data_IF_570138074099
#
_entry.id   IF_570138074099
#
_cell.length_a   1.000
_cell.length_b   1.000
_cell.length_c   1.000
_cell.angle_alpha   90.00
_cell.angle_beta   90.00
_cell.angle_gamma   90.00
#
_symmetry.space_group_name_H-M   'P 1'
#
loop_
_entity.id
_entity.type
_entity.pdbx_description
1 polymer ?
#
# COMPACT_ATOMS: atom_id res chain seq x y z
N UNK A 1 13.49 2.18 13.04
CA UNK A 1 13.86 2.78 13.61
C UNK A 1 14.00 4.60 13.24
N UNK A 2 13.23 5.14 13.76
CA UNK A 2 13.18 7.10 12.56
C UNK A 2 13.99 7.70 13.83
N UNK A 3 14.85 8.45 13.45
CA UNK A 3 15.23 9.83 14.70
C UNK A 3 14.26 10.44 14.44
N UNK A 4 14.69 11.56 15.81
CA UNK A 4 13.24 12.53 16.13
C UNK A 4 13.16 13.39 14.79
N UNK A 5 12.05 13.57 14.34
CA UNK A 5 11.23 14.64 13.11
C UNK A 5 11.56 13.67 11.75
N UNK A 6 12.17 12.67 11.64
CA UNK A 6 12.00 12.09 10.58
C UNK A 6 10.79 11.35 10.12
N UNK A 7 10.24 10.78 8.68
CA UNK A 7 9.49 9.90 8.41
C UNK A 7 9.92 8.98 7.54
N UNK A 8 8.92 8.36 7.25
CA UNK A 8 9.54 6.67 5.97
C UNK A 8 8.25 6.92 5.07
N UNK A 9 8.37 6.48 3.88
CA UNK A 9 7.58 5.96 3.35
C UNK A 9 8.36 4.63 2.47
N UNK A 10 6.91 3.49 2.53
CA UNK A 10 7.20 2.21 1.98
C UNK A 10 5.82 1.89 1.28
N UNK A 11 6.35 1.08 0.40
CA UNK A 11 5.18 0.52 -0.30
C UNK A 11 5.75 -1.02 0.07
N UNK A 12 4.49 -2.20 -0.48
CA UNK A 12 4.32 -3.73 -0.34
C UNK A 12 3.37 -3.92 -1.91
N UNK A 13 3.53 -4.57 -2.47
CA UNK A 13 2.94 -5.08 -3.52
C UNK A 13 3.72 -6.62 -3.66
N UNK A 14 1.87 -7.46 -3.17
CA UNK A 14 1.93 -8.86 -3.20
C UNK A 14 1.04 -9.42 -4.59
N UNK A 15 1.72 -10.76 -5.12
CA UNK A 15 0.83 -11.25 -6.43
C UNK A 15 1.14 -12.62 -5.41
N UNK A 16 -0.10 -12.95 -5.52
CA UNK A 16 -0.31 -14.60 -4.95
C UNK A 16 -0.96 -15.36 -5.92
N UNK A 17 0.56 -16.05 -6.78
CA UNK A 17 0.28 -16.85 -7.88
C UNK A 17 0.41 -16.26 -9.18
N UNK A 18 0.83 -17.03 -10.41
CA UNK A 18 0.73 -16.36 -11.63
C UNK A 18 -0.54 -16.76 -12.50
N UNK A 19 -0.84 -15.14 -12.18
CA UNK A 19 -2.47 -15.17 -13.37
C UNK A 19 -2.26 -15.68 -14.41
N UNK A 20 -1.34 -15.20 -15.14
CA UNK A 20 -1.10 -15.73 -16.69
C UNK A 20 -1.12 -17.08 -16.80
N UNK A 21 -0.58 -18.04 -15.90
CA UNK A 21 -1.56 -18.88 -15.76
C UNK A 21 -2.06 -19.91 -15.32
N UNK A 22 -3.17 -19.02 -14.72
CA UNK A 22 -3.72 -19.19 -13.86
C UNK A 22 -3.95 -20.12 -12.42
N UNK A 23 -2.69 -19.70 -12.23
CA UNK A 23 -2.62 -20.33 -11.10
C UNK A 23 -3.15 -19.17 -10.18
N UNK A 24 -2.98 -19.90 -8.66
CA UNK A 24 -3.70 -18.95 -7.53
C UNK A 24 -3.19 -19.69 -6.35
N UNK A 25 -3.00 -19.07 -5.13
CA UNK A 25 -2.58 -19.18 -3.85
C UNK A 25 -3.15 -20.00 -2.66
N UNK A 26 -2.78 -21.06 -3.37
CA UNK A 26 -4.26 -22.30 -2.72
C UNK A 26 -3.54 -23.22 -1.40
N UNK A 27 -2.16 -23.38 -1.70
CA UNK A 27 -1.36 -24.10 -1.07
C UNK A 27 -0.10 -23.03 -0.23
N UNK A 28 -0.05 -23.02 0.99
CA UNK A 28 1.11 -22.49 2.03
C UNK A 28 0.43 -21.62 2.97
N UNK A 29 1.53 -20.49 3.12
CA UNK A 29 1.02 -19.07 3.99
C UNK A 29 1.87 -18.22 3.32
N UNK A 30 1.39 -17.32 3.72
CA UNK A 30 2.24 -16.03 3.40
C UNK A 30 1.96 -14.92 4.56
N UNK A 31 3.03 -14.79 5.12
CA UNK A 31 3.44 -13.37 6.24
C UNK A 31 4.05 -12.24 5.71
N UNK A 32 3.85 -11.20 6.02
CA UNK A 32 4.48 -9.70 6.16
C UNK A 32 4.47 -9.29 7.91
N UNK A 33 5.72 -8.50 7.81
CA UNK A 33 5.81 -7.87 9.09
C UNK A 33 6.43 -6.36 8.98
N UNK A 34 5.87 -5.82 9.12
CA UNK A 34 6.85 -4.18 9.01
C UNK A 34 6.41 -3.48 10.27
N UNK A 35 7.92 -2.99 11.40
CA UNK A 35 7.28 -2.22 12.31
C UNK A 35 8.08 -0.79 11.90
N UNK A 36 7.65 0.43 11.97
CA UNK A 36 8.18 1.52 12.19
C UNK A 36 8.27 2.62 13.63
N UNK A 37 9.65 2.30 14.23
CA UNK A 37 9.90 2.81 15.33
C UNK A 37 10.20 4.03 15.48
N UNK A 38 10.27 4.98 17.15
CA UNK A 38 11.02 6.29 16.51
C UNK A 38 11.36 6.37 18.17
N UNK A 39 12.36 6.55 18.78
CA UNK A 39 12.96 6.62 20.08
C UNK A 39 12.42 5.45 21.22
N UNK A 40 12.50 4.31 20.57
CA UNK A 40 11.96 2.91 21.12
C UNK A 40 10.29 2.58 21.57
N UNK A 41 9.45 3.65 20.99
CA UNK A 41 8.23 3.77 20.67
C UNK A 41 7.85 3.03 19.24
N UNK A 42 6.77 2.22 19.00
CA UNK A 42 6.27 1.70 18.44
C UNK A 42 5.18 2.75 17.56
N UNK A 43 5.45 3.14 16.04
CA UNK A 43 4.85 4.06 15.16
C UNK A 43 3.62 3.60 14.86
N UNK A 44 4.14 2.45 14.12
CA UNK A 44 3.38 1.84 12.94
C UNK A 44 3.89 0.50 13.35
N UNK A 45 2.83 -0.57 13.15
CA UNK A 45 3.19 -2.12 13.40
C UNK A 45 2.01 -3.02 12.22
N UNK A 46 2.71 -3.55 10.89
CA UNK A 46 1.81 -4.18 10.05
C UNK A 46 2.35 -5.65 10.15
N UNK A 47 1.80 -6.54 10.48
CA UNK A 47 1.29 -8.02 10.97
C UNK A 47 0.51 -8.76 9.94
N UNK A 48 1.15 -9.30 8.70
CA UNK A 48 0.12 -9.76 7.95
C UNK A 48 0.27 -11.31 7.87
N UNK A 49 -0.82 -12.11 7.79
CA UNK A 49 -0.97 -13.48 7.88
C UNK A 49 -1.68 -13.89 6.79
N UNK A 50 -1.78 -14.71 5.88
CA UNK A 50 -2.69 -14.63 4.98
C UNK A 50 -2.61 -16.71 4.65
N UNK A 51 -3.46 -17.24 5.05
CA UNK A 51 -3.34 -18.66 4.85
C UNK A 51 -3.73 -19.04 3.40
N UNK A 52 -3.25 -20.00 2.41
CA UNK A 52 -3.51 -20.45 1.18
C UNK A 52 -5.13 -21.03 1.27
N UNK A 53 -5.99 -21.08 0.72
CA UNK A 53 -6.81 -22.24 0.11
C UNK A 53 -7.53 -21.72 -0.41
N UNK A 54 -8.67 -21.74 -1.14
CA UNK A 54 -10.10 -22.15 -1.98
C UNK A 54 -10.91 -21.00 -1.40
N UNK A 55 -11.28 -21.35 -0.41
CA UNK A 55 -11.69 -20.60 0.89
C UNK A 55 -11.61 -19.20 1.23
N UNK A 56 -10.53 -18.86 1.43
CA UNK A 56 -9.38 -17.57 1.86
C UNK A 56 -9.57 -17.14 0.76
N UNK A 57 -8.79 -17.74 -0.44
CA UNK A 57 -8.89 -17.09 -1.94
C UNK A 57 -9.94 -16.45 -2.19
N UNK A 58 -11.12 -17.10 -2.01
CA UNK A 58 -12.26 -16.19 -3.10
C UNK A 58 -13.49 -15.29 -1.56
N UNK A 59 -13.18 -15.45 -0.26
CA UNK A 59 -13.66 -14.67 0.95
C UNK A 59 -13.34 -13.54 0.65
N UNK A 60 -14.70 -12.41 0.78
CA UNK A 60 -14.91 -11.40 0.80
C UNK A 60 -13.59 -10.81 2.30
N UNK A 61 -13.59 -11.41 3.02
CA UNK A 61 -12.70 -11.07 4.21
C UNK A 61 -11.31 -11.87 4.24
N UNK A 62 -11.04 -12.01 2.81
CA UNK A 62 -9.38 -12.70 2.43
C UNK A 62 -9.35 -11.57 0.99
N UNK A 63 -8.89 -12.63 -0.19
CA UNK A 63 -8.60 -11.89 -1.24
C UNK A 63 -9.67 -11.17 -2.50
N UNK A 64 -10.95 -12.16 -2.06
CA UNK A 64 -12.10 -11.78 -2.44
C UNK A 64 -12.20 -11.66 -3.98
N UNK A 65 -11.00 -13.38 -4.79
CA UNK A 65 -11.01 -13.36 -5.56
C UNK A 65 -9.85 -12.85 -6.74
N UNK A 66 -9.04 -11.92 -5.72
CA UNK A 66 -8.47 -10.80 -6.05
C UNK A 66 -6.73 -11.01 -6.17
N UNK A 67 -6.19 -11.84 -7.23
CA UNK A 67 -4.72 -12.20 -6.84
C UNK A 67 -3.41 -11.11 -6.62
N UNK A 68 -3.71 -9.63 -6.31
CA UNK A 68 -2.61 -8.84 -5.83
C UNK A 68 -3.62 -7.62 -4.68
N UNK A 69 -3.15 -7.89 -3.27
CA UNK A 69 -2.69 -6.68 -2.23
C UNK A 69 -1.99 -6.33 -2.28
N UNK A 70 -1.60 -4.79 -1.46
CA UNK A 70 -1.02 -3.79 -1.56
C UNK A 70 -0.97 -2.81 -0.25
N UNK A 71 0.18 -2.73 0.32
CA UNK A 71 -0.10 -1.50 1.56
C UNK A 71 0.92 -0.31 0.86
N UNK A 72 0.97 0.79 1.43
CA UNK A 72 1.83 2.24 1.11
C UNK A 72 1.65 2.75 2.74
N UNK A 73 2.80 2.64 2.91
CA UNK A 73 2.24 3.49 4.45
C UNK A 73 3.48 4.78 4.61
N UNK A 74 2.70 5.99 4.74
CA UNK A 74 3.52 7.08 5.92
C UNK A 74 4.15 7.10 6.97
N UNK A 75 4.80 7.05 7.67
CA UNK A 75 4.52 7.36 9.04
C UNK A 75 5.74 8.67 9.84
N UNK A 76 5.73 8.86 10.93
CA UNK A 76 6.61 9.51 11.42
C UNK A 76 5.97 10.92 11.63
N UNK A 77 4.75 11.59 10.65
CA UNK A 77 4.35 12.69 10.52
C UNK A 77 2.92 12.60 10.59
N UNK A 78 1.70 13.44 11.46
CA UNK A 78 0.50 13.33 11.22
C UNK A 78 0.21 14.20 9.82
N UNK A 79 -0.99 14.29 8.81
CA UNK A 79 -1.21 14.10 7.60
C UNK A 79 -2.11 14.63 8.09
N UNK A 80 -2.68 16.02 7.32
CA UNK A 80 -4.05 17.08 7.09
C UNK A 80 -5.21 16.08 6.81
N UNK A 81 -6.78 16.18 7.01
CA UNK A 81 -7.49 15.78 6.15
C UNK A 81 -7.73 16.04 5.00
N UNK A 82 -7.43 17.06 4.28
CA UNK A 82 -7.06 17.57 3.26
C UNK A 82 -6.54 16.46 2.11
N UNK A 83 -5.18 16.21 2.37
CA UNK A 83 -4.33 15.30 1.96
C UNK A 83 -4.75 13.74 2.24
N UNK A 84 -5.36 13.50 2.77
CA UNK A 84 -5.97 12.04 2.84
C UNK A 84 -7.23 11.77 1.83
N UNK A 85 -7.94 13.25 2.04
CA UNK A 85 -9.04 13.40 0.53
C UNK A 85 -8.30 13.40 -0.45
N UNK A 86 -7.19 14.25 -0.96
CA UNK A 86 -6.52 14.20 -2.16
C UNK A 86 -5.92 12.88 -2.63
N UNK A 87 -5.55 12.11 -1.58
CA UNK A 87 -5.05 11.09 -2.10
C UNK A 87 -6.28 9.40 -2.44
N UNK A 88 -7.48 10.08 -1.93
CA UNK A 88 -8.36 9.44 -2.21
C UNK A 88 -9.24 9.49 -3.58
N UNK A 89 -9.09 11.25 -3.95
CA UNK A 89 -9.36 11.70 -5.49
C UNK A 89 -8.45 11.00 -6.56
N UNK A 90 -7.44 11.10 -6.17
CA UNK A 90 -6.13 10.14 -6.86
C UNK A 90 -6.52 8.58 -7.27
N UNK A 91 -7.12 8.10 -6.55
CA UNK A 91 -8.43 6.73 -6.69
C UNK A 91 -8.95 6.87 -8.09
N UNK A 92 -10.61 7.90 -7.44
CA UNK A 92 -11.75 7.85 -7.60
C UNK A 92 -11.90 8.67 -9.26
N UNK A 93 -10.51 9.19 -9.17
CA UNK A 93 -10.56 9.93 -11.19
C UNK A 93 -10.26 9.03 -12.50
N UNK A 94 -10.21 7.91 -12.17
CA UNK A 94 -9.57 7.02 -13.19
C UNK A 94 -10.18 5.78 -13.03
N UNK A 95 -11.33 5.20 -14.39
CA UNK A 95 -11.65 3.85 -13.96
C UNK A 95 -10.83 2.76 -13.88
N UNK A 96 -11.03 2.37 -12.58
CA UNK A 96 -10.06 1.24 -12.43
C UNK A 96 -11.13 0.44 -11.60
N UNK A 97 -10.73 -1.00 -11.95
CA UNK A 97 -11.33 -2.27 -11.60
C UNK A 97 -10.90 -3.06 -9.90
N UNK A 98 -9.40 -2.51 -9.46
CA UNK A 98 -9.51 -3.21 -8.26
C UNK A 98 -10.39 -1.91 -7.15
N UNK A 99 -10.26 -2.34 -5.86
CA UNK A 99 -10.58 -2.04 -4.29
C UNK A 99 -9.54 -1.40 -3.61
N UNK A 100 -9.43 -0.04 -3.04
CA UNK A 100 -8.57 0.32 -2.58
C UNK A 100 -9.09 1.51 -1.67
N UNK A 101 -8.78 1.63 -0.38
CA UNK A 101 -8.63 2.61 0.64
C UNK A 101 -7.52 3.34 1.11
N UNK A 102 -8.20 4.58 1.86
CA UNK A 102 -7.11 5.55 1.93
C UNK A 102 -7.58 5.68 3.61
N UNK A 103 -6.51 5.88 4.78
CA UNK A 103 -7.20 6.59 6.10
C UNK A 103 -5.89 6.95 6.63
N UNK A 104 -6.15 8.05 7.75
CA UNK A 104 -5.26 8.28 8.76
C UNK A 104 -4.81 7.62 9.62
N UNK A 105 -3.38 7.68 9.89
CA UNK A 105 -2.44 6.62 10.92
C UNK A 105 -2.38 8.31 12.06
N UNK A 106 -2.56 7.94 13.37
CA UNK A 106 -1.98 8.65 14.47
C UNK A 106 -0.63 9.47 13.96
N UNK A 107 0.56 9.01 13.22
CA UNK A 107 1.37 9.39 13.04
C UNK A 107 1.60 9.40 11.41
N UNK A 108 0.11 9.36 10.43
CA UNK A 108 0.50 9.44 9.10
C UNK A 108 -0.43 8.86 8.27
N UNK A 109 -0.66 8.29 6.90
CA UNK A 109 -1.19 7.47 6.51
C UNK A 109 -1.09 6.37 5.44
N UNK A 110 -2.39 5.91 5.68
CA UNK A 110 -2.41 4.06 5.19
C UNK A 110 -2.59 4.02 3.81
N UNK A 111 -2.62 3.57 2.80
CA UNK A 111 -3.39 3.11 1.38
C UNK A 111 -3.25 1.54 1.56
N UNK A 112 -3.97 1.08 0.98
CA UNK A 112 -4.60 -0.37 0.59
C UNK A 112 -5.51 -0.46 -0.19
N UNK A 113 -4.70 -1.32 -1.24
CA UNK A 113 -5.33 -1.85 -2.10
C UNK A 113 -6.13 -3.52 -2.20
N UNK A 114 -6.63 -3.99 -3.18
CA UNK A 114 -6.59 -5.34 -3.29
C UNK A 114 -7.23 -5.43 -5.12
N UNK A 115 -6.55 -6.48 -5.92
CA UNK A 115 -7.67 -6.18 -7.21
C UNK A 115 -6.45 -7.36 -7.90
N UNK A 116 -6.54 -6.48 -9.44
CA UNK A 116 -5.92 -7.99 -10.60
C UNK A 116 -4.65 -7.45 -10.97
N UNK A 117 -4.74 -6.03 -11.30
CA UNK A 117 -3.11 -5.29 -11.21
C UNK A 117 -2.16 -4.58 -10.74
N UNK A 118 -1.18 -5.45 -10.85
CA UNK A 118 0.19 -4.74 -10.49
C UNK A 118 0.67 -3.60 -10.79
N UNK A 119 0.35 -3.06 -12.68
CA UNK A 119 0.37 -1.73 -12.55
C UNK A 119 -0.94 -0.71 -12.17
N UNK A 120 -2.00 -1.12 -12.31
CA UNK A 120 -2.77 -0.35 -11.31
C UNK A 120 -2.45 0.40 -10.08
N UNK A 121 -2.01 -0.80 -9.34
CA UNK A 121 -1.91 -0.02 -7.80
C UNK A 121 -0.45 0.87 -7.54
N UNK A 122 0.88 -0.02 -8.63
CA UNK A 122 2.00 0.82 -8.78
C UNK A 122 1.71 2.45 -9.50
N UNK A 123 0.69 2.33 -10.43
CA UNK A 123 0.44 3.87 -10.84
C UNK A 123 0.09 4.99 -9.69
N UNK A 124 -1.00 4.12 -9.13
CA UNK A 124 -1.71 4.88 -7.99
C UNK A 124 -0.76 4.98 -7.00
N UNK A 125 0.09 4.09 -6.22
CA UNK A 125 1.19 3.92 -5.43
C UNK A 125 1.97 5.47 -6.09
N UNK A 126 2.50 5.35 -7.05
CA UNK A 126 3.21 6.40 -7.23
C UNK A 126 2.71 8.07 -7.03
N UNK A 127 1.10 8.22 -7.85
CA UNK A 127 0.78 9.45 -7.55
C UNK A 127 0.40 9.39 -6.26
N UNK A 128 -0.04 8.74 -4.90
CA UNK A 128 0.19 9.49 -3.56
C UNK A 128 1.91 9.38 -3.39
N UNK A 129 2.65 9.03 -3.75
CA UNK A 129 4.15 9.81 -3.32
C UNK A 129 4.35 10.22 -4.11
N UNK A 130 3.87 10.94 -5.47
CA UNK A 130 4.29 12.09 -5.72
C UNK A 130 3.38 13.63 -4.78
N UNK A 131 2.31 13.03 -4.08
CA UNK A 131 1.37 13.87 -3.51
C UNK A 131 2.46 14.06 -2.62
N UNK A 132 2.28 13.29 -1.61
CA UNK A 132 2.99 13.01 -0.38
C UNK A 132 4.34 13.88 -0.54
N UNK A 133 4.96 13.70 -1.38
CA UNK A 133 6.68 14.30 -1.54
C UNK A 133 6.51 15.60 -1.92
N UNK A 134 5.78 16.07 -2.28
CA UNK A 134 5.45 17.85 -2.32
C UNK A 134 4.93 17.87 -1.56
N UNK A 135 3.90 17.71 -0.65
CA UNK A 135 3.38 18.35 0.57
C UNK A 135 4.00 18.10 1.64
N UNK A 136 5.02 17.69 2.00
CA UNK A 136 6.07 17.49 3.10
C UNK A 136 7.62 17.62 3.03
N UNK A 137 7.93 17.62 1.55
CA UNK A 137 9.83 17.78 1.17
C UNK A 137 9.60 19.00 0.16
N UNK A 138 8.73 19.54 -0.48
CA UNK A 138 8.55 20.77 -1.05
C UNK A 138 8.90 20.79 -2.54
N UNK A 139 9.38 19.13 -2.63
CA UNK A 139 10.10 18.15 -4.06
C UNK A 139 8.94 18.25 -4.82
N UNK A 140 9.33 18.22 -6.66
CA UNK A 140 8.39 17.67 -7.30
C UNK A 140 8.75 16.09 -7.37
N UNK A 141 8.12 15.31 -7.57
CA UNK A 141 8.63 13.91 -7.73
C UNK A 141 9.23 13.95 -9.48
N UNK A 142 10.35 12.83 -9.30
CA UNK A 142 11.03 12.41 -10.24
C UNK A 142 10.96 11.11 -9.90
N UNK A 143 10.54 10.60 -11.13
CA UNK A 143 9.98 9.17 -10.83
C UNK A 143 11.55 8.46 -11.29
N UNK A 144 12.15 7.29 -10.38
CA UNK A 144 13.28 7.16 -11.10
C UNK A 144 13.49 6.26 -12.38
N UNK A 145 14.03 6.06 -13.23
CA UNK A 145 14.56 5.84 -14.49
C UNK A 145 14.06 3.94 -14.11
N UNK A 146 15.05 3.34 -13.14
CA UNK A 146 14.86 2.15 -12.76
C UNK A 146 13.01 1.63 -12.74
N UNK A 147 11.57 2.14 -12.75
CA UNK A 147 10.87 2.07 -12.13
C UNK A 147 9.82 2.52 -13.77
N UNK A 148 10.71 2.39 -15.16
CA UNK A 148 10.00 2.23 -16.15
C UNK A 148 9.89 0.73 -17.04
N UNK A 149 10.26 -0.35 -16.12
CA UNK A 149 10.24 -1.56 -15.81
C UNK A 149 9.09 -2.37 -15.87
#
# INVERSE_FOLDING_TARGET
ELAPGASWLGWEITRFGRSARGEKFLQGEWRSHTEVWQQGRPLWIERLWLPAGEEIFHSPHGLAGQPVVASLAWVGQSVSPEIVNQARMLWSVQERQGEAGVTELISGLLCRYRGSSTVEVRNWFTDVWQLLRLSFLGRRATKPRVWQV
#
